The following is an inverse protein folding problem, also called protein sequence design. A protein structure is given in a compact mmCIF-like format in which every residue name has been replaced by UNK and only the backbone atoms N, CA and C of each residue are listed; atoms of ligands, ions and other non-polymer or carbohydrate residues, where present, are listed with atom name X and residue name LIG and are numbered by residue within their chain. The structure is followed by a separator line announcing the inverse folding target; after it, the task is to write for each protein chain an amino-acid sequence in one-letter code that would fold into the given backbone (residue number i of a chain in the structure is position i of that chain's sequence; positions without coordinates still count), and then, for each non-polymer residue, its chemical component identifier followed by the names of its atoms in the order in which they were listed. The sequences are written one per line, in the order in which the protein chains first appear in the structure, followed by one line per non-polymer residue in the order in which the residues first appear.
data_IF_524509799000
#
_entry.id   IF_524509799000
#
_cell.length_a   1.000
_cell.length_b   1.000
_cell.length_c   1.000
_cell.angle_alpha   90.00
_cell.angle_beta   90.00
_cell.angle_gamma   90.00
#
_symmetry.space_group_name_H-M   'P 1'
#
loop_
_entity.id
_entity.type
_entity.pdbx_description
1 polymer ?
#
# COMPACT_ATOMS: atom_id res chain seq x y z
N UNK A 1 -43.29 -11.97 -34.03
CA UNK A 1 -43.34 -10.86 -32.97
C UNK A 1 -42.09 -11.43 -31.93
N UNK A 2 -40.87 -10.44 -32.24
CA UNK A 2 -39.55 -10.93 -31.74
C UNK A 2 -39.35 -10.71 -30.25
N UNK A 3 -38.89 -11.07 -29.52
CA UNK A 3 -37.95 -10.82 -28.43
C UNK A 3 -36.47 -11.32 -28.28
N UNK A 4 -35.48 -11.16 -28.67
CA UNK A 4 -34.05 -11.10 -28.22
C UNK A 4 -33.87 -10.40 -27.21
N UNK A 5 -33.03 -11.11 -26.23
CA UNK A 5 -31.93 -10.72 -25.82
C UNK A 5 -30.39 -11.17 -25.25
N UNK A 6 -29.91 -12.09 -26.16
CA UNK A 6 -28.77 -12.53 -25.51
C UNK A 6 -27.52 -11.79 -24.64
N UNK A 7 -27.73 -11.49 -23.30
CA UNK A 7 -26.49 -10.25 -23.01
C UNK A 7 -25.73 -10.91 -21.93
N UNK A 8 -24.98 -11.23 -22.27
CA UNK A 8 -23.24 -11.87 -21.35
C UNK A 8 -23.16 -10.52 -20.51
N UNK A 9 -21.92 -10.32 -19.98
CA UNK A 9 -21.31 -10.24 -18.13
C UNK A 9 -21.72 -8.81 -18.02
N UNK A 10 -21.50 -8.64 -16.30
CA UNK A 10 -21.72 -6.94 -16.20
C UNK A 10 -20.55 -5.80 -16.50
N UNK A 11 -20.72 -4.57 -17.31
CA UNK A 11 -19.79 -3.93 -16.86
C UNK A 11 -18.39 -3.52 -16.47
N UNK A 12 -16.97 -3.90 -16.94
CA UNK A 12 -15.78 -3.92 -16.79
C UNK A 12 -15.36 -2.59 -15.86
N UNK A 13 -15.51 -3.11 -14.57
CA UNK A 13 -14.95 -1.99 -13.28
C UNK A 13 -13.82 -1.79 -14.34
N UNK A 14 -13.03 -0.34 -13.91
CA UNK A 14 -12.06 -0.38 -15.00
C UNK A 14 -11.11 -1.01 -14.28
N UNK A 15 -9.71 -1.85 -15.12
CA UNK A 15 -8.55 -2.37 -14.61
C UNK A 15 -7.76 -1.49 -15.05
N UNK A 16 -7.52 -1.25 -13.38
CA UNK A 16 -6.34 -0.01 -13.73
C UNK A 16 -5.05 -0.77 -14.25
N UNK A 17 -4.52 0.00 -15.27
CA UNK A 17 -3.57 -0.47 -16.18
C UNK A 17 -2.44 -0.17 -15.77
N UNK A 18 -1.95 -0.90 -14.54
CA UNK A 18 -0.57 -1.15 -13.93
C UNK A 18 -0.23 -2.64 -13.92
N UNK A 19 1.41 -2.62 -13.76
CA UNK A 19 1.86 -3.58 -13.93
C UNK A 19 1.83 -4.88 -12.66
N UNK A 20 2.03 -5.97 -13.38
CA UNK A 20 0.55 -6.80 -12.31
C UNK A 20 1.36 -6.66 -10.82
N UNK A 21 0.26 -7.08 -10.20
CA UNK A 21 0.18 -6.68 -8.62
C UNK A 21 1.73 -7.89 -7.61
N UNK A 22 2.19 -7.39 -7.75
CA UNK A 22 3.79 -7.39 -7.14
C UNK A 22 3.50 -8.35 -6.61
N UNK A 23 4.04 -9.51 -5.93
CA UNK A 23 3.32 -10.70 -4.95
C UNK A 23 2.94 -9.81 -3.51
N UNK A 24 1.51 -10.27 -3.90
CA UNK A 24 0.46 -9.68 -3.07
C UNK A 24 0.92 -8.97 -1.92
N UNK A 25 1.20 -7.68 -1.83
CA UNK A 25 1.40 -6.52 -0.83
C UNK A 25 -0.03 -6.74 0.12
N UNK A 26 -0.41 -7.11 1.23
CA UNK A 26 -1.77 -6.61 1.51
C UNK A 26 -2.55 -5.48 1.46
N UNK A 27 -3.81 -5.29 1.51
CA UNK A 27 -4.46 -3.81 1.28
C UNK A 27 -3.78 -3.22 2.15
N UNK A 28 -3.50 -3.17 3.63
CA UNK A 28 -2.63 -2.27 4.44
C UNK A 28 -1.55 -1.94 4.15
N UNK A 29 -0.66 -2.92 3.94
CA UNK A 29 0.91 -2.32 2.67
C UNK A 29 0.48 -1.65 1.86
N UNK A 30 -0.62 -1.62 0.61
CA UNK A 30 -0.60 -1.12 -0.52
C UNK A 30 -0.49 0.58 0.24
N UNK A 31 -1.94 0.83 0.78
CA UNK A 31 -2.12 1.57 1.78
C UNK A 31 -0.98 2.77 2.63
N UNK A 32 0.15 1.74 2.75
CA UNK A 32 1.58 2.28 3.27
C UNK A 32 2.15 3.08 2.21
N UNK A 33 2.14 1.80 1.00
CA UNK A 33 3.06 2.33 -0.25
C UNK A 33 2.10 3.54 -0.83
N UNK A 34 1.44 3.86 -1.00
CA UNK A 34 0.46 5.38 -1.48
C UNK A 34 1.21 6.15 -0.54
N UNK A 35 0.77 5.81 0.25
CA UNK A 35 1.57 7.06 1.20
C UNK A 35 2.89 7.44 1.24
N UNK A 36 3.75 6.54 0.69
CA UNK A 36 5.06 6.53 0.32
C UNK A 36 5.48 7.04 -0.87
N UNK A 37 4.22 6.87 -1.43
CA UNK A 37 4.57 7.84 -3.47
C UNK A 37 3.79 9.29 -2.84
N UNK A 38 3.01 9.48 -2.22
CA UNK A 38 3.04 10.92 -1.86
C UNK A 38 3.56 11.45 -1.08
N UNK A 39 4.67 11.39 -0.44
CA UNK A 39 5.54 11.68 0.62
C UNK A 39 7.06 11.58 0.01
N UNK A 40 7.44 12.65 -0.71
CA UNK A 40 8.28 12.63 -0.73
C UNK A 40 9.88 13.25 -0.05
N UNK A 41 9.83 11.55 0.58
CA UNK A 41 10.85 11.61 1.91
C UNK A 41 11.59 10.24 2.68
N UNK A 42 11.97 10.32 3.61
CA UNK A 42 11.93 8.92 4.76
C UNK A 42 11.21 9.83 5.92
N UNK A 43 10.41 8.41 6.70
CA UNK A 43 9.41 8.82 7.35
C UNK A 43 9.41 7.57 8.18
N UNK A 44 9.19 7.77 9.89
CA UNK A 44 8.86 7.47 10.90
C UNK A 44 7.65 6.52 10.99
N UNK A 45 7.53 5.35 11.77
CA UNK A 45 6.22 4.66 11.67
C UNK A 45 5.34 5.64 12.62
N UNK A 46 5.72 6.70 12.91
CA UNK A 46 4.73 7.43 13.90
C UNK A 46 4.11 8.27 12.91
N UNK A 47 5.29 9.19 12.04
CA UNK A 47 4.74 9.80 11.15
C UNK A 47 3.70 9.19 9.56
N UNK A 48 3.92 7.84 9.88
CA UNK A 48 3.13 7.26 8.83
C UNK A 48 1.36 6.64 9.70
N UNK A 49 1.71 6.96 10.68
CA UNK A 49 0.62 6.56 11.63
C UNK A 49 -0.49 7.80 11.68
N UNK A 50 0.27 9.06 11.48
CA UNK A 50 -0.22 10.11 11.80
C UNK A 50 -1.22 10.59 9.76
N UNK A 51 -0.39 10.19 8.99
CA UNK A 51 -0.70 10.48 7.77
C UNK A 51 -1.95 8.91 7.67
N UNK A 52 -2.23 8.04 8.11
CA UNK A 52 -2.92 7.27 7.96
C UNK A 52 -3.92 7.67 9.07
N UNK A 53 -4.32 8.58 9.85
CA UNK A 53 -5.05 8.80 10.22
C UNK A 53 -5.52 7.68 12.13
N UNK A 54 -4.41 7.17 12.10
CA UNK A 54 -4.06 6.14 12.78
C UNK A 54 -3.85 7.10 14.56
N UNK A 55 -4.77 6.06 15.75
CA UNK A 55 -4.17 6.91 16.93
C UNK A 55 -2.63 6.69 17.07
N UNK A 56 -2.12 7.43 17.22
CA UNK A 56 -0.29 7.53 17.88
C UNK A 56 -0.28 6.63 19.20
N UNK A 57 -0.46 5.38 19.60
CA UNK A 57 -0.81 4.35 20.59
C UNK A 57 0.63 3.51 20.15
N UNK A 58 1.53 3.13 21.64
CA UNK A 58 2.34 2.13 20.80
C UNK A 58 2.10 1.12 20.06
N UNK A 59 0.91 0.42 20.36
CA UNK A 59 0.48 -0.64 19.92
C UNK A 59 0.16 -0.83 18.34
N UNK A 60 0.11 0.80 18.20
CA UNK A 60 -0.45 0.89 16.44
C UNK A 60 1.06 1.32 15.82
N UNK A 61 1.74 2.14 16.47
CA UNK A 61 3.50 2.06 16.17
C UNK A 61 4.08 1.00 15.69
N UNK A 62 3.95 0.03 16.49
CA UNK A 62 4.90 -1.30 16.97
C UNK A 62 3.68 -2.14 15.98
N UNK A 63 2.62 -2.64 15.32
CA UNK A 63 2.23 -2.76 14.08
C UNK A 63 2.39 -2.16 12.86
N UNK A 64 2.56 -0.68 12.76
CA UNK A 64 2.95 -0.14 11.13
C UNK A 64 4.21 -0.45 11.07
N UNK A 65 5.47 -0.52 12.50
CA UNK A 65 6.59 -1.11 12.49
C UNK A 65 6.95 -2.45 11.72
N UNK A 66 5.97 -3.38 12.06
CA UNK A 66 6.16 -4.76 11.64
C UNK A 66 5.85 -5.02 9.95
N UNK A 67 4.48 -3.85 9.75
CA UNK A 67 4.18 -3.87 7.91
C UNK A 67 5.47 -3.53 7.51
N UNK A 68 6.09 -2.23 7.91
CA UNK A 68 7.12 -1.51 7.16
C UNK A 68 8.27 -2.43 7.20
N UNK A 69 9.00 -3.12 8.29
CA UNK A 69 9.75 -4.55 7.76
C UNK A 69 9.32 -5.30 7.00
N UNK A 70 8.57 -5.56 7.18
CA UNK A 70 7.79 -6.72 6.10
C UNK A 70 8.31 -6.42 4.78
N UNK A 71 7.60 -4.95 4.47
CA UNK A 71 8.13 -4.45 3.15
C UNK A 71 9.39 -3.98 2.83
N UNK A 72 10.10 -3.54 3.58
CA UNK A 72 11.38 -4.01 3.76
C UNK A 72 12.09 -5.23 3.73
N UNK A 73 11.88 -6.22 3.74
CA UNK A 73 12.43 -7.61 3.66
C UNK A 73 11.57 -8.03 2.41
N UNK A 74 10.59 -7.60 1.42
CA UNK A 74 9.79 -7.55 0.35
C UNK A 74 10.39 -6.80 -0.61
N UNK A 75 11.79 -5.78 -0.43
CA UNK A 75 12.16 -4.87 -0.77
C UNK A 75 11.22 -3.74 -2.19
N UNK A 76 10.41 -3.39 -1.16
CA UNK A 76 9.62 -2.50 -1.42
C UNK A 76 10.30 -1.14 -0.75
N UNK A 77 10.13 -1.37 0.57
CA UNK A 77 10.54 -0.68 1.37
C UNK A 77 12.65 -0.24 1.57
N UNK A 78 13.57 0.70 1.77
CA UNK A 78 14.09 0.58 2.23
C UNK A 78 14.27 1.34 3.59
N UNK A 79 15.42 0.91 4.54
CA UNK A 79 15.47 1.31 6.39
C UNK A 79 17.04 1.51 6.16
N UNK A 80 17.22 3.23 5.72
CA UNK A 80 18.62 3.27 5.68
C UNK A 80 19.22 3.41 7.16
N UNK A 81 18.27 4.23 8.16
CA UNK A 81 18.27 4.15 9.70
C UNK A 81 17.58 3.62 10.39
N UNK A 82 18.07 3.16 11.74
CA UNK A 82 16.78 2.26 12.48
C UNK A 82 15.73 3.22 12.56
N UNK A 83 14.28 2.70 11.87
CA UNK A 83 13.48 2.82 12.19
C UNK A 83 13.01 4.52 11.73
N UNK A 84 13.74 4.58 9.97
CA UNK A 84 13.64 5.54 9.13
C UNK A 84 13.05 4.68 8.11
N UNK A 85 12.19 5.02 6.81
CA UNK A 85 11.84 3.78 6.51
C UNK A 85 11.68 5.00 4.83
N UNK A 86 12.27 4.77 3.69
CA UNK A 86 12.07 5.21 2.21
C UNK A 86 11.55 4.05 1.55
N UNK A 87 10.49 4.96 0.21
CA UNK A 87 10.05 4.01 -0.94
C UNK A 87 10.88 3.55 -1.69
N UNK A 88 11.91 2.40 -2.18
CA UNK A 88 12.76 2.13 -3.25
C UNK A 88 12.40 2.68 -4.65
N UNK A 89 13.30 3.23 -4.87
CA UNK A 89 12.69 4.00 -6.39
C UNK A 89 12.90 2.57 -6.82
N UNK A 90 12.05 2.50 -8.50
CA UNK A 90 11.99 1.19 -9.53
C UNK A 90 13.41 1.69 -9.84
#
# INVERSE_FOLDING_TARGET
MTRKVLLAPPPTTPEPTGPPPAPSASPACQQILDAFADAAGLMRADDLCERLDLALTPKNIESTRHKLKRLVNLGMLAEPEPGLFTQRRP
#
